data_IF_016525128332
#
_entry.id   IF_016525128332
#
_cell.length_a   1.000
_cell.length_b   1.000
_cell.length_c   1.000
_cell.angle_alpha   90.00
_cell.angle_beta   90.00
_cell.angle_gamma   90.00
#
_symmetry.space_group_name_H-M   'P 1'
#
loop_
_entity.id
_entity.type
_entity.pdbx_description
1 polymer ?
#
# COMPACT_ATOMS: atom_id res chain seq x y z
N UNK A 1 -13.64 -15.78 -5.10
CA UNK A 1 -13.90 -16.54 -6.79
C UNK A 1 -12.36 -15.96 -7.38
N UNK A 2 -11.68 -16.31 -8.24
CA UNK A 2 -10.34 -15.69 -9.22
C UNK A 2 -10.90 -15.44 -10.33
N UNK A 3 -10.84 -14.11 -10.78
CA UNK A 3 -10.92 -13.21 -12.25
C UNK A 3 -9.41 -13.15 -12.41
N UNK A 4 -9.21 -13.22 -13.83
CA UNK A 4 -7.77 -13.46 -14.83
C UNK A 4 -8.02 -12.36 -15.93
N UNK A 5 -6.63 -11.46 -16.58
CA UNK A 5 -6.84 -11.02 -17.65
C UNK A 5 -5.40 -10.75 -18.50
N UNK A 6 -5.01 -11.24 -19.31
CA UNK A 6 -3.99 -10.87 -20.01
C UNK A 6 -3.22 -9.20 -20.34
N UNK A 7 -2.43 -8.87 -19.60
CA UNK A 7 -1.97 -7.56 -19.25
C UNK A 7 -2.99 -6.62 -18.55
N UNK A 8 -1.87 -5.56 -18.05
CA UNK A 8 -2.70 -5.04 -16.78
C UNK A 8 -2.94 -3.70 -17.45
N UNK A 9 -3.77 -3.25 -18.72
CA UNK A 9 -4.00 -2.10 -18.74
C UNK A 9 -5.98 -2.82 -18.90
N UNK A 10 -5.99 -3.87 -19.31
CA UNK A 10 -8.00 -4.16 -19.47
C UNK A 10 -8.15 -3.62 -17.58
N UNK A 11 -9.67 -3.23 -17.78
CA UNK A 11 -10.08 -3.34 -16.45
C UNK A 11 -11.42 -4.51 -16.62
N UNK A 12 -11.50 -5.07 -17.78
CA UNK A 12 -12.22 -6.39 -17.87
C UNK A 12 -11.60 -7.52 -17.60
N UNK A 13 -12.47 -8.79 -16.68
CA UNK A 13 -11.42 -9.54 -16.14
C UNK A 13 -12.08 -10.76 -16.87
N UNK A 14 -12.07 -11.96 -16.80
CA UNK A 14 -12.95 -13.12 -16.82
C UNK A 14 -13.02 -14.24 -15.40
N UNK A 15 -13.94 -14.78 -15.19
CA UNK A 15 -13.63 -15.15 -13.98
C UNK A 15 -13.23 -16.41 -14.20
N UNK A 16 -12.23 -17.05 -13.42
CA UNK A 16 -12.34 -18.61 -13.92
C UNK A 16 -13.71 -19.64 -13.31
N UNK A 17 -13.12 -20.65 -13.75
CA UNK A 17 -14.48 -21.97 -14.33
C UNK A 17 -14.32 -22.46 -13.22
N UNK A 18 -13.14 -22.62 -12.33
CA UNK A 18 -12.92 -23.05 -11.10
C UNK A 18 -13.60 -23.59 -9.92
N UNK A 19 -13.96 -24.69 -10.08
CA UNK A 19 -14.66 -24.79 -8.48
C UNK A 19 -13.91 -24.37 -7.05
N UNK A 20 -12.58 -24.63 -7.26
CA UNK A 20 -11.51 -24.72 -6.17
C UNK A 20 -11.77 -22.86 -5.98
N UNK A 21 -11.57 -22.82 -4.48
CA UNK A 21 -10.83 -21.28 -3.57
C UNK A 21 -10.00 -20.74 -4.73
N UNK A 22 -9.89 -19.42 -4.50
CA UNK A 22 -8.91 -18.71 -5.60
C UNK A 22 -7.05 -19.12 -5.21
N UNK A 23 -7.01 -19.10 -3.43
CA UNK A 23 -5.86 -19.79 -2.85
C UNK A 23 -5.44 -21.06 -3.92
N UNK A 24 -5.98 -22.27 -3.87
CA UNK A 24 -5.76 -23.69 -4.09
C UNK A 24 -5.68 -23.67 -5.98
N UNK A 25 -6.60 -22.59 -6.37
CA UNK A 25 -6.39 -22.01 -7.78
C UNK A 25 -5.06 -21.39 -8.22
N UNK A 26 -4.19 -20.78 -7.66
CA UNK A 26 -2.90 -19.83 -7.54
C UNK A 26 -2.05 -20.92 -7.04
N UNK A 27 -2.39 -21.99 -5.86
CA UNK A 27 -1.70 -22.95 -5.07
C UNK A 27 -0.97 -23.84 -6.26
N UNK A 28 -1.99 -24.33 -7.20
CA UNK A 28 -1.74 -25.35 -7.98
C UNK A 28 -1.05 -24.96 -9.70
N UNK A 29 -1.59 -23.58 -9.84
CA UNK A 29 -1.08 -22.90 -10.62
C UNK A 29 0.45 -23.34 -11.24
N UNK A 30 0.73 -24.02 -12.59
CA UNK A 30 2.27 -24.23 -13.30
C UNK A 30 2.75 -22.43 -13.69
N UNK A 31 3.78 -22.20 -12.63
CA UNK A 31 4.31 -20.85 -13.42
C UNK A 31 4.53 -20.75 -14.85
N UNK A 32 4.70 -20.00 -15.55
CA UNK A 32 4.92 -20.13 -16.96
C UNK A 32 6.55 -19.42 -17.08
N UNK A 33 6.24 -19.57 -18.58
CA UNK A 33 8.26 -19.06 -18.65
C UNK A 33 8.32 -18.43 -19.87
N UNK A 34 9.01 -17.76 -19.43
CA UNK A 34 9.34 -16.11 -20.87
C UNK A 34 11.02 -16.50 -20.69
N UNK A 35 11.38 -17.34 -21.35
CA UNK A 35 12.84 -17.44 -21.47
C UNK A 35 13.37 -16.21 -22.71
N UNK A 36 13.21 -15.73 -23.16
CA UNK A 36 12.79 -14.55 -23.86
C UNK A 36 13.71 -13.55 -23.12
N UNK A 37 12.56 -13.05 -21.96
CA UNK A 37 13.34 -12.32 -20.60
C UNK A 37 14.49 -12.87 -20.14
N UNK A 38 15.57 -11.75 -20.44
CA UNK A 38 16.86 -12.24 -20.18
C UNK A 38 17.66 -11.03 -19.15
N UNK A 39 19.09 -11.03 -19.07
CA UNK A 39 19.93 -10.09 -18.17
C UNK A 39 20.00 -9.03 -19.67
N UNK A 40 19.58 -9.01 -20.58
CA UNK A 40 20.25 -8.18 -21.65
C UNK A 40 18.95 -7.49 -22.30
N UNK A 41 17.83 -7.72 -21.48
CA UNK A 41 16.14 -7.14 -22.23
C UNK A 41 16.37 -5.82 -21.82
N UNK A 42 16.30 -4.95 -22.40
CA UNK A 42 15.47 -3.45 -21.80
C UNK A 42 14.41 -3.33 -21.64
N UNK A 43 14.39 -2.12 -20.81
CA UNK A 43 13.02 -2.36 -19.58
C UNK A 43 11.69 -1.80 -21.00
N UNK A 44 11.75 -1.45 -22.36
CA UNK A 44 10.77 -1.01 -22.92
C UNK A 44 10.39 -2.72 -23.24
N UNK A 45 11.17 -3.86 -23.41
CA UNK A 45 10.59 -4.79 -23.84
C UNK A 45 9.89 -5.66 -22.92
N UNK A 46 10.43 -5.73 -21.69
CA UNK A 46 9.92 -6.40 -20.70
C UNK A 46 8.73 -5.35 -20.31
N UNK A 47 8.63 -4.43 -19.92
CA UNK A 47 7.48 -3.71 -20.19
C UNK A 47 6.05 -4.02 -21.19
N UNK A 48 6.57 -3.93 -22.49
CA UNK A 48 5.65 -4.51 -23.39
C UNK A 48 4.99 -5.58 -23.04
N UNK A 49 5.95 -6.55 -22.63
CA UNK A 49 6.13 -8.18 -22.36
C UNK A 49 4.56 -8.35 -21.22
N UNK A 50 5.14 -7.48 -19.88
CA UNK A 50 4.05 -7.44 -18.67
C UNK A 50 3.07 -6.61 -19.04
N UNK A 51 2.72 -5.67 -20.62
CA UNK A 51 1.64 -5.28 -20.36
C UNK A 51 0.86 -5.85 -21.73
N UNK A 52 1.15 -7.21 -22.15
CA UNK A 52 0.41 -7.79 -23.30
C UNK A 52 0.34 -9.09 -23.38
N UNK A 53 1.37 -9.71 -22.48
CA UNK A 53 1.32 -11.35 -22.48
C UNK A 53 1.40 -11.82 -20.89
N UNK A 54 2.09 -10.96 -20.02
CA UNK A 54 1.61 -11.58 -18.84
C UNK A 54 0.17 -11.49 -18.08
N UNK A 55 0.16 -13.11 -17.50
CA UNK A 55 -1.42 -12.76 -17.22
C UNK A 55 -1.66 -12.46 -15.67
N UNK A 56 -2.69 -11.71 -15.19
CA UNK A 56 -2.76 -10.85 -14.51
C UNK A 56 -4.07 -11.49 -13.34
N UNK A 57 -4.59 -11.18 -11.96
CA UNK A 57 -5.51 -11.82 -11.25
C UNK A 57 -5.87 -10.77 -10.31
N UNK A 58 -7.17 -11.06 -10.09
CA UNK A 58 -7.55 -10.27 -8.44
C UNK A 58 -8.63 -11.27 -8.16
N UNK A 59 -8.34 -11.74 -6.41
CA UNK A 59 -9.35 -12.54 -6.02
C UNK A 59 -10.42 -11.83 -5.41
N UNK A 60 -11.75 -12.20 -5.22
CA UNK A 60 -12.72 -11.79 -4.86
C UNK A 60 -14.07 -11.74 -5.29
N UNK A 61 -14.94 -10.97 -5.06
CA UNK A 61 -16.24 -10.60 -5.86
C UNK A 61 -16.13 -9.46 -6.64
N UNK A 62 -16.06 -9.49 -8.18
CA UNK A 62 -16.44 -8.11 -9.32
C UNK A 62 -17.26 -8.43 -9.74
N UNK A 63 -18.44 -7.36 -9.65
CA UNK A 63 -19.15 -6.64 -10.18
C UNK A 63 -19.02 -6.26 -11.82
N UNK A 64 -19.95 -7.01 -12.86
CA UNK A 64 -19.86 -6.84 -13.82
C UNK A 64 -18.21 -7.32 -14.72
N UNK A 65 -17.58 -7.98 -13.71
CA UNK A 65 -16.14 -8.29 -14.30
C UNK A 65 -15.59 -7.48 -14.49
N UNK A 66 -15.57 -6.57 -13.80
CA UNK A 66 -14.78 -5.15 -14.58
C UNK A 66 -14.30 -4.65 -13.65
N UNK A 67 -12.86 -4.26 -13.49
CA UNK A 67 -11.96 -3.57 -12.34
C UNK A 67 -11.82 -2.55 -12.20
N UNK A 68 -12.47 -1.95 -10.72
CA UNK A 68 -12.17 -1.15 -10.26
C UNK A 68 -12.63 -0.97 -9.34
N UNK A 69 -12.39 -0.10 -7.69
CA UNK A 69 -12.48 0.15 -6.43
C UNK A 69 -14.03 -0.02 -6.47
N UNK A 70 -15.09 0.26 -7.07
CA UNK A 70 -16.02 0.31 -6.58
C UNK A 70 -16.83 -0.78 -7.07
N UNK A 71 -16.43 -1.90 -7.92
CA UNK A 71 -17.14 -3.11 -8.29
C UNK A 71 -16.59 -4.36 -7.59
N UNK A 72 -15.26 -3.87 -7.13
CA UNK A 72 -14.73 -5.09 -6.44
C UNK A 72 -15.71 -5.03 -4.96
N UNK A 73 -16.53 -5.60 -4.55
CA UNK A 73 -17.19 -5.40 -3.64
C UNK A 73 -16.61 -5.99 -2.00
N UNK A 74 -15.84 -7.47 -2.31
CA UNK A 74 -14.99 -7.73 -1.37
C UNK A 74 -13.85 -8.63 -2.17
N UNK A 75 -13.02 -8.27 -0.98
CA UNK A 75 -11.72 -9.54 -1.48
C UNK A 75 -11.14 -10.88 -1.18
N UNK A 76 -10.58 -11.67 -1.82
CA UNK A 76 -10.78 -12.61 -0.86
C UNK A 76 -9.10 -13.28 0.04
N UNK A 77 -7.75 -12.73 -1.33
CA UNK A 77 -6.55 -12.59 -0.98
C UNK A 77 -5.59 -11.83 -0.67
N UNK A 78 -4.82 -11.36 0.65
CA UNK A 78 -4.08 -10.53 0.86
C UNK A 78 -2.70 -10.36 -0.51
N UNK A 79 -2.44 -9.77 -1.05
CA UNK A 79 -1.46 -9.86 -1.45
C UNK A 79 -0.06 -8.31 -1.89
N UNK A 80 1.12 -8.14 -1.58
CA UNK A 80 2.25 -7.71 -1.38
C UNK A 80 3.21 -8.02 -1.86
N UNK A 81 3.12 -6.74 -2.97
CA UNK A 81 4.86 -6.53 -4.24
C UNK A 81 5.94 -6.12 -3.28
N UNK A 82 7.04 -6.91 -3.40
CA UNK A 82 8.58 -6.69 -2.77
C UNK A 82 9.10 -6.55 -3.95
N UNK A 83 9.65 -5.25 -4.28
CA UNK A 83 10.10 -4.84 -5.20
C UNK A 83 11.26 -4.07 -4.88
N UNK A 84 12.11 -3.61 -3.70
CA UNK A 84 12.81 -2.87 -3.53
C UNK A 84 13.26 -3.46 -1.97
N UNK A 85 14.21 -4.78 -1.57
CA UNK A 85 14.33 -5.25 -0.92
C UNK A 85 15.88 -5.12 -0.29
N UNK A 86 16.30 -4.07 -1.21
CA UNK A 86 18.08 -3.83 -0.97
C UNK A 86 18.91 -4.92 -1.36
N UNK A 87 19.94 -4.60 -0.31
CA UNK A 87 21.01 -6.12 -0.27
C UNK A 87 20.72 -6.97 0.02
N UNK A 88 19.64 -7.50 0.76
CA UNK A 88 18.43 -8.36 1.45
C UNK A 88 19.39 -9.76 0.73
N UNK A 89 19.49 -10.60 1.30
CA UNK A 89 19.87 -12.51 0.65
C UNK A 89 18.78 -12.66 0.76
N UNK A 90 18.64 -13.40 -0.19
CA UNK A 90 17.34 -14.26 -0.67
C UNK A 90 16.89 -15.39 0.84
N UNK A 91 17.90 -15.76 1.49
CA UNK A 91 17.71 -16.80 2.55
C UNK A 91 16.73 -15.62 3.53
N UNK A 92 17.41 -14.96 3.89
CA UNK A 92 17.01 -13.97 5.04
C UNK A 92 15.72 -13.74 4.79
N UNK A 93 15.56 -12.65 3.35
CA UNK A 93 13.71 -13.02 2.98
C UNK A 93 13.02 -13.76 2.93
N UNK A 94 13.47 -15.14 2.72
CA UNK A 94 12.38 -16.12 2.92
C UNK A 94 12.16 -16.32 4.21
N UNK A 95 13.49 -16.53 5.22
CA UNK A 95 12.79 -17.26 6.42
C UNK A 95 12.09 -15.90 7.22
N UNK A 96 12.35 -14.91 7.18
CA UNK A 96 11.56 -13.67 7.43
C UNK A 96 10.20 -13.53 7.49
N UNK A 97 9.77 -13.96 6.26
CA UNK A 97 8.60 -14.12 5.78
C UNK A 97 7.77 -15.43 6.69
N UNK A 98 8.53 -16.23 6.32
CA UNK A 98 8.04 -17.50 7.02
C UNK A 98 8.31 -17.33 8.56
N UNK A 99 9.32 -16.74 9.20
CA UNK A 99 8.75 -16.36 10.57
C UNK A 99 7.95 -15.80 11.05
N UNK A 100 7.54 -14.83 10.49
CA UNK A 100 6.29 -14.08 10.53
C UNK A 100 4.94 -14.17 9.92
N UNK A 101 4.78 -14.98 9.53
CA UNK A 101 3.77 -15.89 8.98
C UNK A 101 3.55 -17.24 9.52
N UNK A 102 4.67 -17.55 10.25
CA UNK A 102 4.36 -19.10 11.18
C UNK A 102 2.41 -19.54 11.21
N UNK A 103 2.86 -20.69 10.45
CA UNK A 103 1.52 -21.34 10.38
C UNK A 103 0.83 -20.68 9.54
N UNK A 104 0.81 -19.97 8.83
CA UNK A 104 -0.43 -18.80 8.15
C UNK A 104 0.11 -19.54 6.59
N UNK A 105 -0.76 -20.14 5.59
CA UNK A 105 -0.88 -20.54 3.93
C UNK A 105 -0.36 -19.63 3.24
N UNK A 106 0.99 -19.62 2.68
CA UNK A 106 1.02 -18.39 1.81
C UNK A 106 1.72 -19.19 0.50
N UNK A 107 1.77 -18.45 -0.43
CA UNK A 107 2.45 -18.55 -1.34
C UNK A 107 3.48 -17.08 -2.01
N UNK A 108 4.66 -17.67 -2.08
CA UNK A 108 5.80 -16.60 -2.28
C UNK A 108 6.46 -16.87 -3.68
N UNK A 109 6.61 -16.01 -4.71
CA UNK A 109 7.02 -15.89 -5.99
C UNK A 109 7.79 -15.48 -6.37
N UNK A 110 8.70 -14.98 -7.82
CA UNK A 110 9.39 -14.09 -8.30
C UNK A 110 8.90 -13.73 -9.46
N UNK A 111 9.07 -12.03 -9.30
CA UNK A 111 8.00 -11.17 -10.37
C UNK A 111 9.22 -11.65 -11.87
N UNK A 112 8.76 -11.24 -13.55
CA UNK A 112 9.27 -11.00 -14.42
C UNK A 112 10.70 -10.40 -14.15
N UNK A 113 10.40 -9.72 -13.45
CA UNK A 113 11.94 -8.79 -13.22
C UNK A 113 12.97 -9.19 -12.15
N UNK A 114 12.62 -10.41 -11.38
CA UNK A 114 13.34 -10.74 -10.61
C UNK A 114 15.06 -11.14 -10.62
N UNK A 115 15.73 -10.77 -10.10
CA UNK A 115 17.31 -11.18 -10.41
C UNK A 115 18.08 -11.01 -11.67
N UNK A 116 17.33 -9.81 -12.31
CA UNK A 116 17.75 -8.86 -13.48
C UNK A 116 18.91 -8.05 -13.20
N UNK A 117 19.53 -7.84 -13.64
CA UNK A 117 20.91 -7.02 -13.29
C UNK A 117 20.96 -6.05 -12.55
N UNK A 118 19.09 -4.65 -13.03
CA UNK A 118 19.10 -3.80 -12.53
C UNK A 118 18.04 -3.77 -11.79
N UNK A 119 17.96 -4.65 -10.90
CA UNK A 119 16.39 -5.12 -10.27
C UNK A 119 16.21 -5.25 -8.95
N UNK A 120 17.34 -6.47 -8.67
CA UNK A 120 17.55 -7.04 -7.79
C UNK A 120 16.42 -8.36 -7.46
N UNK A 121 16.26 -8.90 -5.93
CA UNK A 121 15.50 -9.43 -5.26
C UNK A 121 14.08 -8.79 -5.39
N UNK A 122 13.18 -9.64 -6.61
CA UNK A 122 11.79 -9.34 -6.63
C UNK A 122 10.50 -10.10 -6.54
N UNK A 123 9.69 -9.82 -5.42
CA UNK A 123 9.21 -10.99 -5.28
C UNK A 123 7.06 -10.51 -4.83
N UNK A 124 6.57 -11.77 -5.13
CA UNK A 124 4.95 -11.32 -4.43
C UNK A 124 5.41 -12.25 -3.99
N UNK A 125 3.94 -11.28 -2.35
CA UNK A 125 3.42 -12.87 -1.41
C UNK A 125 1.97 -12.96 -1.68
N UNK A 126 1.27 -13.80 -1.49
CA UNK A 126 0.11 -14.18 -1.69
C UNK A 126 -0.41 -14.95 -0.49
N UNK A 127 -1.44 -14.21 0.62
CA UNK A 127 -1.22 -14.96 1.59
C UNK A 127 -2.79 -15.18 1.83
N UNK A 128 -3.28 -17.03 2.12
CA UNK A 128 -4.54 -16.99 2.20
C UNK A 128 -5.63 -16.53 3.58
N UNK A 129 -6.73 -16.44 3.28
CA UNK A 129 -7.40 -15.66 4.13
C UNK A 129 -8.75 -16.80 4.79
N UNK A 130 -8.94 -16.11 5.87
CA UNK A 130 -10.12 -17.34 6.24
C UNK A 130 -11.22 -16.27 5.96
N UNK A 131 -11.45 -15.44 5.48
CA UNK A 131 -13.00 -14.84 5.14
C UNK A 131 -12.37 -13.69 4.17
N UNK A 132 -13.74 -13.12 3.39
CA UNK A 132 -13.40 -11.92 2.42
C UNK A 132 -13.42 -10.68 3.25
N UNK A 133 -13.02 -9.29 2.73
CA UNK A 133 -12.71 -8.15 2.88
C UNK A 133 -13.28 -7.50 2.42
N UNK A 134 -13.49 -6.32 3.13
CA UNK A 134 -14.17 -4.85 2.47
C UNK A 134 -13.21 -3.86 2.29
N UNK A 135 -13.61 -3.05 1.15
CA UNK A 135 -12.58 -2.09 0.54
C UNK A 135 -11.93 -1.37 2.25
N UNK A 136 -12.68 -1.13 3.23
CA UNK A 136 -12.56 -0.38 4.04
C UNK A 136 -11.40 -1.51 5.36
N UNK A 137 -11.86 -2.18 5.36
CA UNK A 137 -10.95 -3.37 6.06
C UNK A 137 -9.49 -3.65 5.07
N UNK A 138 -9.45 -3.53 4.08
CA UNK A 138 -8.22 -3.83 3.09
C UNK A 138 -7.00 -2.69 3.47
N UNK A 139 -7.58 -1.75 3.82
CA UNK A 139 -6.51 -0.47 4.39
C UNK A 139 -5.37 -1.35 5.77
N UNK A 140 -6.23 -1.37 6.73
CA UNK A 140 -6.06 -1.46 8.24
C UNK A 140 -5.31 -3.20 7.54
N UNK A 141 -5.81 -4.11 7.46
CA UNK A 141 -5.48 -5.17 6.98
C UNK A 141 -3.94 -5.49 6.10
N UNK A 142 -3.76 -4.72 5.22
CA UNK A 142 -2.36 -4.60 4.33
C UNK A 142 -1.43 -3.77 5.20
N UNK A 143 -1.49 -2.50 6.06
CA UNK A 143 -0.78 -1.90 6.76
C UNK A 143 -0.38 -2.80 7.45
N UNK A 144 -1.07 -3.40 8.16
CA UNK A 144 -0.82 -3.98 9.74
C UNK A 144 -0.24 -5.47 9.17
N UNK A 145 -0.51 -5.97 8.51
CA UNK A 145 0.66 -7.16 7.75
C UNK A 145 1.85 -6.39 6.87
N UNK A 146 1.93 -5.45 6.45
CA UNK A 146 3.50 -4.99 6.39
C UNK A 146 4.16 -4.68 7.48
N UNK A 147 3.45 -3.72 8.36
CA UNK A 147 4.29 -3.93 9.70
C UNK A 147 5.05 -5.35 10.39
N UNK A 148 3.74 -5.97 10.52
CA UNK A 148 3.99 -7.29 11.65
C UNK A 148 5.43 -7.89 10.58
N UNK A 149 5.45 -8.32 9.45
CA UNK A 149 6.16 -8.95 8.83
C UNK A 149 7.53 -7.87 8.56
N UNK A 150 7.62 -6.09 8.87
CA UNK A 150 8.60 -6.08 9.20
C UNK A 150 9.66 -5.83 8.01
N UNK A 151 8.86 -5.89 6.59
CA UNK A 151 9.94 -5.94 5.67
C UNK A 151 8.98 -4.72 4.14
N UNK A 152 9.55 -3.62 3.66
CA UNK A 152 9.47 -2.56 2.75
C UNK A 152 8.69 -3.63 1.79
N UNK A 153 7.83 -2.40 1.58
CA UNK A 153 6.59 -3.00 0.62
C UNK A 153 6.47 -2.37 -0.23
N UNK A 154 5.63 -2.42 -1.66
CA UNK A 154 5.78 -0.90 -2.59
C UNK A 154 4.07 -0.78 -2.16
N UNK A 155 4.13 0.98 -2.06
CA UNK A 155 2.74 0.87 -1.66
C UNK A 155 1.54 1.23 -2.29
N UNK A 156 2.09 0.43 -3.97
CA UNK A 156 0.82 0.00 -4.46
C UNK A 156 0.01 -0.98 -3.92
N UNK A 157 0.40 -1.74 -3.06
CA UNK A 157 0.13 -3.03 -2.55
C UNK A 157 -1.33 -2.80 -1.32
N UNK A 158 -0.98 -1.24 -1.07
CA UNK A 158 -2.27 -0.82 -0.04
C UNK A 158 -3.84 -0.45 -1.70
N UNK A 159 -3.84 0.10 -2.45
CA UNK A 159 -4.73 -0.22 -3.65
C UNK A 159 -5.66 -1.47 -3.44
N UNK A 160 -6.42 -1.32 -3.55
CA UNK A 160 -7.63 -2.61 -2.65
C UNK A 160 -7.92 -3.22 -4.21
N UNK A 161 -8.08 -3.03 -5.98
CA UNK A 161 -8.79 -3.27 -6.78
C UNK A 161 -7.32 -3.56 -7.45
N UNK A 162 -5.85 -3.51 -6.72
CA UNK A 162 -4.59 -3.83 -7.49
C UNK A 162 -4.94 -5.10 -8.22
N UNK A 163 -4.51 -5.61 -9.24
CA UNK A 163 -4.29 -6.72 -10.08
C UNK A 163 -2.94 -7.39 -9.75
N UNK A 164 -2.49 -8.14 -9.74
CA UNK A 164 -0.87 -8.79 -9.22
C UNK A 164 -1.03 -10.45 -10.48
N UNK A 165 0.30 -10.03 -11.12
CA UNK A 165 0.49 -10.69 -11.95
C UNK A 165 0.76 -11.97 -11.62
N UNK A 166 0.56 -13.01 -12.31
CA UNK A 166 0.01 -14.62 -12.36
C UNK A 166 2.22 -14.95 -12.36
N UNK A 167 2.63 -16.15 -11.38
CA UNK A 167 3.75 -17.02 -11.97
C UNK A 167 4.04 -16.82 -13.05
N UNK A 168 5.26 -15.91 -13.29
CA UNK A 168 5.99 -16.01 -14.58
C UNK A 168 8.00 -16.34 -14.33
N UNK A 169 8.50 -17.24 -15.07
CA UNK A 169 9.79 -17.26 -14.89
C UNK A 169 10.40 -16.46 -16.00
N UNK A 170 11.35 -15.96 -15.74
CA UNK A 170 12.30 -15.18 -16.63
C UNK A 170 13.68 -16.27 -16.82
N UNK A 171 14.62 -15.99 -17.92
CA UNK A 171 15.84 -16.70 -17.85
C UNK A 171 17.12 -16.69 -16.66
N UNK A 172 16.71 -15.73 -15.54
CA UNK A 172 17.19 -15.66 -14.27
C UNK A 172 16.70 -16.21 -12.94
N UNK A 173 15.61 -16.68 -13.18
CA UNK A 173 14.26 -17.78 -12.22
C UNK A 173 14.08 -19.11 -12.50
N UNK A 174 13.43 -19.76 -11.35
CA UNK A 174 13.09 -21.19 -11.79
C UNK A 174 12.19 -21.48 -10.97
N UNK A 175 11.62 -22.63 -10.97
CA UNK A 175 10.58 -22.97 -9.90
C UNK A 175 11.24 -23.00 -8.45
N UNK A 176 12.36 -23.06 -8.10
CA UNK A 176 12.99 -23.56 -6.69
C UNK A 176 13.02 -22.43 -6.36
N UNK A 177 12.88 -21.28 -6.56
CA UNK A 177 12.54 -19.75 -6.11
C UNK A 177 11.06 -19.61 -5.34
N UNK A 178 10.36 -20.13 -6.20
CA UNK A 178 8.36 -20.36 -5.64
C UNK A 178 8.80 -21.37 -4.12
N UNK A 179 8.19 -20.56 -3.19
CA UNK A 179 7.92 -20.90 -1.77
C UNK A 179 6.23 -21.31 -1.27
N UNK A 180 6.10 -21.97 -1.20
CA UNK A 180 4.76 -22.44 -0.95
C UNK A 180 4.84 -23.08 0.38
N UNK A 181 3.46 -22.47 1.33
CA UNK A 181 3.86 -22.55 2.78
C UNK A 181 2.63 -23.29 3.20
N UNK A 182 2.51 -24.44 3.85
CA UNK A 182 1.02 -25.08 4.14
C UNK A 182 0.96 -24.45 5.49
N UNK A 183 -0.57 -24.06 5.69
CA UNK A 183 -0.80 -24.02 7.47
C UNK A 183 -2.93 -23.18 7.10
N UNK A 184 -2.90 -22.79 8.15
CA UNK A 184 -3.76 -22.13 8.33
C UNK A 184 -4.29 -21.02 7.29
N UNK A 185 -5.33 -20.65 7.03
CA UNK A 185 -5.72 -18.78 6.49
C UNK A 185 -5.67 -18.19 7.19
N UNK A 186 -4.86 -17.01 7.29
CA UNK A 186 -5.10 -15.78 8.09
C UNK A 186 -6.25 -15.29 8.44
N UNK A 187 -6.41 -14.86 9.80
CA UNK A 187 -7.25 -14.37 11.07
C UNK A 187 -7.47 -13.12 10.17
N UNK A 188 -8.31 -12.97 9.39
CA UNK A 188 -8.23 -11.40 8.83
C UNK A 188 -8.64 -10.16 9.97
N UNK A 189 -9.77 -10.49 10.75
CA UNK A 189 -9.93 -9.78 12.12
C UNK A 189 -8.60 -9.55 12.85
N UNK A 190 -7.88 -10.23 13.00
CA UNK A 190 -6.51 -9.75 14.37
C UNK A 190 -5.89 -9.30 13.30
N UNK A 191 -6.08 -8.65 12.21
CA UNK A 191 -5.89 -7.59 11.78
C UNK A 191 -6.21 -6.33 11.31
N UNK A 192 -7.34 -6.52 11.86
CA UNK A 192 -8.02 -5.27 11.38
C UNK A 192 -8.00 -3.97 12.88
N UNK A 193 -6.86 -4.25 13.69
CA UNK A 193 -6.83 -2.88 14.31
C UNK A 193 -6.58 -2.15 13.73
N UNK A 194 -6.85 -1.01 14.78
CA UNK A 194 -6.26 0.60 14.12
C UNK A 194 -4.60 0.47 14.51
N UNK A 195 -4.08 0.78 13.70
CA UNK A 195 -2.27 0.64 13.63
C UNK A 195 -2.53 1.46 14.94
N UNK A 196 -1.25 1.07 16.02
CA UNK A 196 -1.39 1.57 17.34
C UNK A 196 -0.43 3.03 16.55
N UNK A 197 -0.74 3.89 16.72
CA UNK A 197 -0.18 5.26 16.09
C UNK A 197 1.29 4.69 17.01
N UNK A 198 2.46 4.99 16.19
CA UNK A 198 3.80 5.26 16.73
C UNK A 198 3.65 6.86 17.91
N UNK A 199 2.88 5.95 18.64
CA UNK A 199 3.35 6.95 19.97
C UNK A 199 4.90 6.13 19.65
N UNK A 200 5.84 6.78 18.90
CA UNK A 200 7.32 6.14 18.36
C UNK A 200 7.51 6.52 19.71
N UNK A 201 8.67 5.41 20.61
CA UNK A 201 8.29 5.21 21.97
C UNK A 201 7.52 6.14 23.05
N UNK A 202 6.93 6.24 23.55
CA UNK A 202 6.33 6.87 24.33
C UNK A 202 7.81 7.35 25.11
N UNK A 203 8.06 8.68 25.01
CA UNK A 203 9.67 8.92 24.93
C UNK A 203 9.54 9.04 26.48
N UNK A 204 9.91 7.94 27.17
CA UNK A 204 9.82 7.82 28.45
C UNK A 204 10.74 8.88 29.24
N UNK A 205 10.65 10.04 29.00
CA UNK A 205 11.65 10.49 29.95
C UNK A 205 10.87 10.39 31.24
N UNK A 206 11.56 10.56 32.58
CA UNK A 206 11.02 11.05 33.63
C UNK A 206 10.82 12.33 33.42
N UNK A 207 9.41 12.84 33.78
CA UNK A 207 8.94 14.54 33.39
C UNK A 207 8.47 14.66 34.50
N UNK A 208 9.73 15.46 35.71
CA UNK A 208 8.66 16.11 36.89
C UNK A 208 7.47 16.97 36.47
N UNK A 209 7.56 17.37 34.63
CA UNK A 209 6.08 18.12 34.03
C UNK A 209 4.72 17.96 34.63
N UNK A 210 4.67 18.98 35.46
CA UNK A 210 2.78 18.89 35.77
C UNK A 210 2.20 19.58 34.58
N UNK A 211 1.06 18.61 34.10
CA UNK A 211 0.30 19.95 32.92
C UNK A 211 -0.57 21.42 33.79
N UNK A 212 -0.46 22.21 33.92
CA UNK A 212 -1.32 23.38 34.12
C UNK A 212 -1.51 23.89 33.23
N UNK A 213 -2.40 22.86 32.25
CA UNK A 213 -3.45 23.30 31.62
C UNK A 213 -2.74 24.12 30.19
N UNK A 214 -3.75 23.83 28.59
CA UNK A 214 -3.02 24.54 27.51
C UNK A 214 -3.25 25.77 27.30
N UNK A 215 -2.38 26.48 26.62
CA UNK A 215 -2.23 27.46 25.82
C UNK A 215 -2.39 27.63 24.45
N UNK A 216 -2.99 28.44 23.47
CA UNK A 216 -3.03 28.51 22.54
C UNK A 216 -2.51 27.66 21.77
N UNK A 217 -1.19 27.91 21.72
CA UNK A 217 -0.02 26.84 21.27
C UNK A 217 -0.02 25.43 21.27
N UNK A 218 -0.28 25.29 22.55
CA UNK A 218 -0.56 23.95 23.02
C UNK A 218 -1.76 23.15 22.16
N UNK A 219 -2.76 24.02 22.68
CA UNK A 219 -4.09 23.56 21.39
C UNK A 219 -3.91 23.36 20.19
N UNK A 220 -3.02 24.40 19.69
CA UNK A 220 -2.92 24.01 18.01
C UNK A 220 -1.94 22.88 17.73
N UNK A 221 -0.78 22.88 18.32
CA UNK A 221 -0.21 21.49 18.32
C UNK A 221 -0.79 20.15 18.56
N UNK A 222 -1.65 20.40 19.86
CA UNK A 222 -2.09 19.05 20.11
C UNK A 222 -3.18 18.59 18.79
N UNK A 223 -4.06 20.17 18.29
CA UNK A 223 -4.80 19.83 17.50
C UNK A 223 -3.89 18.88 16.01
N UNK A 224 -3.02 19.17 15.84
CA UNK A 224 -1.99 18.77 15.01
C UNK A 224 -1.75 17.49 14.85
N UNK A 225 -0.99 17.19 16.08
CA UNK A 225 -0.87 15.49 16.28
C UNK A 225 -2.03 14.49 16.36
N UNK A 226 -3.28 15.10 16.57
CA UNK A 226 -4.29 14.28 16.78
C UNK A 226 -4.85 14.03 15.19
N UNK A 227 -4.24 14.98 14.52
CA UNK A 227 -4.98 14.26 13.19
C UNK A 227 -6.19 14.25 12.23
N UNK A 228 -6.20 13.71 11.57
CA UNK A 228 -7.99 13.53 10.92
C UNK A 228 -7.77 12.98 9.98
N UNK A 229 -9.34 11.94 10.04
CA UNK A 229 -9.44 11.07 8.84
C UNK A 229 -10.41 11.36 7.88
N UNK A 230 -10.42 10.59 7.01
CA UNK A 230 -11.70 10.12 5.34
C UNK A 230 -12.70 10.87 6.17
N UNK A 231 -13.18 12.20 5.19
CA UNK A 231 -14.53 12.83 5.72
C UNK A 231 -14.22 14.07 6.08
N UNK A 232 -13.38 14.82 6.57
CA UNK A 232 -13.13 16.09 7.66
C UNK A 232 -11.80 16.39 6.72
N UNK A 233 -10.92 15.68 6.19
CA UNK A 233 -9.42 16.11 5.69
C UNK A 233 -9.48 17.40 4.96
N UNK A 234 -10.03 17.58 4.32
CA UNK A 234 -10.35 19.30 3.05
C UNK A 234 -10.53 20.48 4.67
N UNK A 235 -11.85 20.26 5.04
CA UNK A 235 -11.90 21.33 6.12
C UNK A 235 -10.70 21.17 7.61
N UNK A 236 -10.16 20.28 7.79
CA UNK A 236 -9.66 20.29 8.72
C UNK A 236 -7.67 20.32 8.45
N UNK A 237 -7.43 20.64 7.48
CA UNK A 237 -6.11 20.65 6.47
C UNK A 237 -6.38 22.42 6.40
N UNK A 238 -7.72 22.71 6.15
CA UNK A 238 -8.21 23.91 5.61
C UNK A 238 -7.80 25.24 7.05
N UNK A 239 -8.33 24.77 7.99
CA UNK A 239 -8.29 24.68 9.53
C UNK A 239 -7.32 25.15 9.82
N UNK A 240 -5.85 23.89 9.85
CA UNK A 240 -4.90 24.06 10.26
C UNK A 240 -3.82 24.90 9.83
N UNK A 241 -3.82 24.85 8.41
CA UNK A 241 -3.20 26.15 7.41
C UNK A 241 -4.00 27.58 7.55
N UNK A 242 -4.94 27.96 7.67
CA UNK A 242 -5.48 29.38 8.21
C UNK A 242 -4.82 29.73 9.45
N UNK A 243 -4.84 28.23 10.53
CA UNK A 243 -4.61 28.75 12.03
C UNK A 243 -2.80 29.60 11.87
N UNK A 244 -1.84 28.64 10.90
CA UNK A 244 -0.34 29.38 10.70
C UNK A 244 -0.34 30.59 9.72
N UNK A 245 -1.41 30.32 9.23
CA UNK A 245 -1.08 32.20 8.55
C UNK A 245 -1.52 33.22 9.78
N UNK A 246 -2.69 33.08 10.43
CA UNK A 246 -3.04 33.84 11.36
C UNK A 246 -1.92 33.95 12.32
N UNK A 247 -1.21 32.93 12.64
CA UNK A 247 -0.20 33.47 13.31
C UNK A 247 0.98 34.44 12.84
N UNK A 248 1.07 34.82 11.79
CA UNK A 248 1.86 35.49 10.57
C UNK A 248 3.41 34.23 10.54
N UNK A 249 3.09 32.49 10.48
CA UNK A 249 4.37 32.35 9.46
C UNK A 249 4.54 32.79 8.14
N UNK A 250 5.24 32.74 7.57
CA UNK A 250 5.89 32.72 6.19
C UNK A 250 5.03 31.48 5.33
N UNK A 251 4.29 31.56 3.76
CA UNK A 251 3.99 31.30 3.23
C UNK A 251 4.40 30.36 2.80
N UNK A 252 5.85 30.20 2.01
CA UNK A 252 6.56 29.31 1.67
C UNK A 252 6.95 28.33 3.12
N UNK A 253 6.96 28.20 4.26
CA UNK A 253 6.84 27.59 5.41
C UNK A 253 5.45 26.69 5.47
N UNK A 254 4.43 27.77 5.94
CA UNK A 254 3.62 27.41 5.66
C UNK A 254 3.52 25.82 4.65
N UNK A 255 3.27 26.28 3.35
CA UNK A 255 3.34 24.72 2.67
C UNK A 255 4.12 23.45 2.83
N UNK A 256 5.17 23.89 3.31
CA UNK A 256 6.37 22.79 4.11
C UNK A 256 5.54 22.40 4.67
N UNK A 257 5.29 22.79 6.00
CA UNK A 257 4.54 22.17 7.14
C UNK A 257 2.95 21.71 6.60
N UNK A 258 2.30 22.15 6.00
CA UNK A 258 1.01 21.54 5.28
C UNK A 258 1.35 20.39 4.33
N UNK A 259 2.64 20.20 3.84
CA UNK A 259 3.25 18.96 3.40
C UNK A 259 3.38 17.54 4.41
N UNK A 260 4.18 18.53 5.35
CA UNK A 260 4.25 17.33 6.60
C UNK A 260 3.59 17.10 7.45
N UNK A 261 2.64 17.45 7.53
CA UNK A 261 1.14 17.13 8.48
C UNK A 261 0.56 16.61 7.90
N UNK A 262 0.08 16.89 6.36
CA UNK A 262 -0.77 15.97 5.47
C UNK A 262 -0.20 14.30 5.20
N UNK A 263 1.01 14.01 5.60
CA UNK A 263 1.88 13.44 5.11
C UNK A 263 2.22 12.09 6.47
N UNK A 264 2.33 12.81 7.60
CA UNK A 264 2.57 12.28 8.65
C UNK A 264 0.86 12.24 9.96
N UNK A 265 -0.26 13.26 9.67
CA UNK A 265 -1.39 13.37 10.37
C UNK A 265 -2.47 13.12 9.93
N UNK A 266 -2.70 13.44 8.30
CA UNK A 266 -4.05 13.06 7.73
C UNK A 266 -4.13 11.79 7.26
N UNK A 267 -5.45 10.92 7.12
CA UNK A 267 -5.48 9.62 7.15
C UNK A 267 -6.95 9.56 6.00
N UNK A 268 -6.88 8.76 4.82
CA UNK A 268 -5.10 8.80 3.91
C UNK A 268 -4.82 9.81 3.56
N UNK A 269 -3.42 10.57 3.33
CA UNK A 269 -3.19 11.48 2.84
C UNK A 269 -3.98 11.82 1.74
N UNK A 270 -4.07 13.33 1.46
CA UNK A 270 -4.53 13.98 0.45
C UNK A 270 -3.41 14.09 -1.09
N UNK A 271 -3.87 13.79 -2.36
CA UNK A 271 -2.44 14.40 -3.39
C UNK A 271 -1.94 15.39 -3.55
N UNK A 272 -0.84 16.03 -3.96
CA UNK A 272 -0.45 17.08 -4.05
C UNK A 272 -1.19 18.00 -4.57
N UNK A 273 -2.25 17.76 -5.30
CA UNK A 273 -3.31 18.53 -5.99
C UNK A 273 -4.09 19.09 -5.34
N UNK A 274 -4.23 18.12 -4.57
CA UNK A 274 -5.35 18.87 -3.48
C UNK A 274 -4.77 19.65 -2.44
N UNK A 275 -3.48 19.50 -1.91
CA UNK A 275 -2.96 20.39 -0.80
C UNK A 275 -2.61 21.57 -1.40
N UNK A 276 -2.12 21.83 -2.64
CA UNK A 276 -1.92 23.06 -3.41
C UNK A 276 -3.24 23.62 -3.76
N UNK A 277 -4.41 23.09 -4.17
CA UNK A 277 -5.43 23.78 -4.22
C UNK A 277 -6.10 24.13 -2.66
N UNK A 278 -5.83 23.76 -1.66
CA UNK A 278 -6.17 24.33 -0.58
C UNK A 278 -5.30 25.25 0.27
N UNK A 279 -3.82 24.97 0.02
CA UNK A 279 -3.07 26.21 0.41
C UNK A 279 -3.33 27.15 -0.29
N UNK A 280 -3.44 27.37 -1.93
CA UNK A 280 -3.69 28.68 -2.44
C UNK A 280 -5.19 29.01 -2.42
N UNK A 281 -6.19 28.27 -1.65
CA UNK A 281 -7.14 29.09 -1.50
C UNK A 281 -7.16 30.14 -0.09
N UNK A 282 -6.30 29.09 1.21
CA UNK A 282 -6.67 29.68 2.17
C UNK A 282 -5.57 30.87 2.03
N UNK A 283 -4.31 31.04 1.44
CA UNK A 283 -3.36 32.00 0.97
C UNK A 283 -4.21 32.94 0.49
N UNK A 284 -4.91 33.05 -0.22
CA UNK A 284 -5.63 33.87 -1.43
C UNK A 284 -6.44 35.04 -0.14
N UNK A 285 -7.20 33.74 0.24
CA UNK A 285 -8.12 34.67 1.32
C UNK A 285 -7.74 35.02 2.11
N UNK A 286 -6.42 34.79 2.78
CA UNK A 286 -5.90 35.14 4.30
C UNK A 286 -4.79 36.91 3.00
N UNK A 287 -4.81 36.83 2.19
CA UNK A 287 -3.76 37.62 1.36
C UNK A 287 -5.16 39.10 1.44
N UNK A 288 -6.56 38.53 1.35
CA UNK A 288 -7.36 39.72 0.72
C UNK A 288 -7.94 40.54 2.43
N UNK A 289 -8.07 39.83 3.41
CA UNK A 289 -7.93 40.18 4.64
C UNK A 289 -7.14 41.39 5.04
N UNK A 290 -5.33 40.82 4.50
CA UNK A 290 -4.55 42.02 4.74
C UNK A 290 -4.59 42.65 3.97
N UNK A 291 -5.18 43.29 3.12
CA UNK A 291 -5.08 44.06 1.78
C UNK A 291 -3.71 44.19 1.07
N UNK A 292 -3.54 43.33 1.02
CA UNK A 292 -2.35 43.10 0.31
C UNK A 292 -2.54 42.05 -1.46
N UNK A 293 -2.67 43.01 -2.41
CA UNK A 293 -2.69 42.27 -3.62
C UNK A 293 -2.39 41.66 -3.99
N UNK A 294 -3.34 40.20 -4.73
CA UNK A 294 -3.33 38.87 -4.75
C UNK A 294 -2.68 39.18 -6.65
#
# INVERSE_FOLDING_TARGET
>A
MLYVSKGYNTSKMTPSESEKTPFEELWEFPPQKAPEITEKSALKDIDKFKGNEIGYFIAGNLKNNTRNNSNLTEKELVTLDYDDLGNMLYMAFVDKVKEKLKGVRFILYPTIKNNLPKYGLRYRLIIDTDRAYSRKENNFLVENLIEHIGLPCDQKSKTYSQVMGLPYLNACSSEKLIVKQEGEPLKVDKFLYEPERQSGETFSFKTNYSFTGEKYLGKFLNKVVDGTHEGDRDNWLTSITGTMFNQGMEAQNIYIMVQLINENFVYPPKSDQDINRIFKSVMNKEARKRGVAV
#
